data_IF_622791066259
#
_entry.id   IF_622791066259
#
_cell.length_a   1.000
_cell.length_b   1.000
_cell.length_c   1.000
_cell.angle_alpha   90.00
_cell.angle_beta   90.00
_cell.angle_gamma   90.00
#
_symmetry.space_group_name_H-M   'P 1'
#
loop_
_entity.id
_entity.type
_entity.pdbx_description
1 polymer ?
#
# COMPACT_ATOMS: atom_id res chain seq x y z
N UNK A 1 21.70 6.82 11.70
CA UNK A 1 20.30 7.25 11.61
C UNK A 1 20.60 7.92 10.91
N UNK A 2 20.80 7.03 9.06
CA UNK A 2 20.95 8.03 7.67
C UNK A 2 20.06 8.85 7.40
N UNK A 3 19.71 10.10 7.73
CA UNK A 3 18.91 10.65 7.12
C UNK A 3 17.99 10.59 5.64
N UNK A 4 16.90 10.36 6.17
CA UNK A 4 15.54 9.86 5.13
C UNK A 4 16.21 11.45 3.82
N UNK A 5 16.92 11.29 2.71
CA UNK A 5 16.72 12.13 1.88
C UNK A 5 15.75 13.17 1.68
N UNK A 6 15.89 14.49 2.03
CA UNK A 6 14.46 14.91 1.66
C UNK A 6 14.39 14.97 0.15
N UNK A 7 15.03 14.63 -0.86
CA UNK A 7 14.64 14.36 -2.03
C UNK A 7 13.51 13.46 -2.06
N UNK A 8 13.56 12.22 -1.29
CA UNK A 8 13.05 11.40 -1.23
C UNK A 8 10.79 11.65 -0.87
N UNK A 9 11.16 12.19 0.66
CA UNK A 9 10.17 12.89 0.57
C UNK A 9 9.31 13.50 0.22
N UNK A 10 10.58 14.47 -0.74
CA UNK A 10 10.09 15.54 -1.84
C UNK A 10 9.24 14.79 -3.02
N UNK A 11 9.97 13.87 -3.63
CA UNK A 11 9.64 13.60 -5.04
C UNK A 11 7.74 12.81 -4.50
N UNK A 12 7.43 12.10 -3.53
CA UNK A 12 6.59 11.18 -2.95
C UNK A 12 5.57 12.10 -2.54
N UNK A 13 5.65 13.57 -1.81
CA UNK A 13 4.40 14.35 -1.13
C UNK A 13 3.56 15.06 -2.58
N UNK A 14 4.36 15.42 -3.85
CA UNK A 14 3.43 15.31 -4.92
C UNK A 14 3.37 13.89 -5.88
N UNK A 15 3.11 12.97 -5.23
CA UNK A 15 2.61 11.63 -6.29
C UNK A 15 1.56 11.23 -4.85
N UNK A 16 0.73 10.86 -6.37
CA UNK A 16 -0.64 10.38 -5.58
C UNK A 16 -0.29 8.78 -5.44
N UNK A 17 -1.11 7.67 -5.00
CA UNK A 17 -0.81 6.18 -4.58
C UNK A 17 -0.39 5.85 -5.66
N UNK A 18 -0.97 5.66 -6.74
CA UNK A 18 -0.39 5.07 -7.84
C UNK A 18 0.81 5.53 -8.17
N UNK A 19 1.06 6.61 -8.49
CA UNK A 19 2.43 6.94 -8.64
C UNK A 19 3.28 6.49 -7.80
N UNK A 20 3.07 6.42 -6.77
CA UNK A 20 4.29 6.31 -5.59
C UNK A 20 4.05 4.68 -5.55
N UNK A 21 3.13 4.04 -6.21
CA UNK A 21 3.56 2.19 -6.46
C UNK A 21 4.10 1.94 -7.43
N UNK A 22 3.94 3.04 -8.66
CA UNK A 22 4.38 2.92 -9.77
C UNK A 22 5.97 2.91 -9.62
N UNK A 23 6.58 3.91 -9.00
CA UNK A 23 8.26 4.35 -8.77
C UNK A 23 8.46 3.16 -7.99
N UNK A 24 7.65 2.47 -7.18
CA UNK A 24 8.23 1.56 -6.34
C UNK A 24 8.19 0.43 -7.03
N UNK A 25 7.45 0.00 -8.25
CA UNK A 25 7.24 -1.32 -8.89
C UNK A 25 8.87 -0.82 -9.72
N UNK A 26 9.20 0.46 -10.26
CA UNK A 26 10.31 0.61 -10.81
C UNK A 26 11.61 0.47 -10.62
N UNK A 27 11.60 -0.02 -9.16
CA UNK A 27 12.98 -0.23 -8.57
C UNK A 27 13.31 1.54 -8.24
N UNK A 28 12.49 1.98 -8.18
CA UNK A 28 13.53 3.94 -8.22
C UNK A 28 13.76 3.92 -6.30
N UNK A 29 13.48 2.98 -5.82
CA UNK A 29 13.18 3.20 -4.11
C UNK A 29 14.66 2.85 -3.79
N UNK A 30 15.27 3.52 -2.81
CA UNK A 30 16.41 3.34 -2.13
C UNK A 30 15.72 2.43 -0.79
N UNK A 31 17.11 1.61 0.03
CA UNK A 31 17.21 1.04 0.75
C UNK A 31 15.91 1.79 2.10
N UNK A 32 15.34 1.26 2.89
CA UNK A 32 14.79 1.96 3.42
C UNK A 32 14.04 3.58 3.52
N UNK A 33 13.12 3.01 2.63
CA UNK A 33 12.41 4.28 1.57
C UNK A 33 10.42 3.63 2.21
N UNK A 34 10.83 2.12 1.99
CA UNK A 34 9.40 1.68 2.19
C UNK A 34 8.65 2.29 3.33
N UNK A 35 9.05 2.50 4.04
CA UNK A 35 7.68 2.82 5.25
C UNK A 35 7.45 4.12 5.33
N UNK A 36 8.08 5.01 4.30
CA UNK A 36 7.60 6.41 3.60
C UNK A 36 6.45 5.88 2.83
N UNK A 37 6.56 4.93 1.80
CA UNK A 37 5.86 4.88 0.58
C UNK A 37 4.14 3.94 1.64
N UNK A 38 4.91 3.80 2.76
CA UNK A 38 3.36 2.65 3.16
C UNK A 38 2.18 3.57 4.06
N UNK A 39 3.64 4.82 4.66
CA UNK A 39 2.49 5.69 5.44
C UNK A 39 1.60 6.75 4.44
N UNK A 40 2.13 6.95 3.24
CA UNK A 40 1.80 7.76 1.90
C UNK A 40 0.54 7.14 1.35
N UNK A 41 0.59 5.96 1.14
CA UNK A 41 -0.16 5.16 0.86
C UNK A 41 -1.96 4.77 1.57
N UNK A 42 -1.28 4.58 3.01
CA UNK A 42 -2.45 4.93 4.00
C UNK A 42 -3.21 6.30 3.77
N UNK A 43 -2.15 7.28 3.74
CA UNK A 43 -2.33 8.40 3.80
C UNK A 43 -3.52 8.63 3.00
N UNK A 44 -3.06 8.40 1.46
CA UNK A 44 -3.77 8.90 0.46
C UNK A 44 -5.07 8.34 0.13
N UNK A 45 -5.27 6.99 0.77
CA UNK A 45 -5.84 5.63 0.28
C UNK A 45 -7.04 5.61 1.81
N UNK A 46 -6.69 6.82 2.56
CA UNK A 46 -7.70 6.28 4.19
C UNK A 46 -7.54 5.43 4.02
N UNK A 47 -6.57 4.33 4.13
CA UNK A 47 -6.28 2.99 4.69
C UNK A 47 -6.36 2.66 6.36
N UNK A 48 -6.99 1.67 6.92
CA UNK A 48 -7.10 1.39 8.30
C UNK A 48 -5.93 0.16 8.64
N UNK A 49 -5.51 -0.27 7.39
CA UNK A 49 -4.56 -1.33 7.52
C UNK A 49 -2.85 -1.07 7.61
N UNK A 50 -2.50 -2.11 8.29
CA UNK A 50 -1.18 -1.77 9.68
C UNK A 50 0.32 -1.59 8.55
N UNK A 51 1.38 -1.11 8.91
CA UNK A 51 2.09 -1.00 7.90
C UNK A 51 2.73 -2.26 7.25
N UNK A 52 2.66 -3.71 8.27
CA UNK A 52 2.75 -4.85 8.05
C UNK A 52 2.08 -5.08 6.74
N UNK A 53 0.76 -5.38 6.81
CA UNK A 53 0.15 -5.84 5.98
C UNK A 53 -0.01 -5.10 4.49
N UNK A 54 0.28 -3.82 4.84
CA UNK A 54 0.24 -2.87 3.63
C UNK A 54 1.65 -3.57 2.73
N UNK A 55 2.80 -3.55 3.13
CA UNK A 55 3.95 -4.24 2.87
C UNK A 55 3.97 -5.76 2.81
N UNK A 56 3.30 -6.74 3.45
CA UNK A 56 3.38 -7.54 2.70
C UNK A 56 2.33 -7.77 1.27
N UNK A 57 1.65 -7.08 1.15
CA UNK A 57 1.06 -6.99 -0.32
C UNK A 57 1.65 -6.60 -1.50
N UNK A 58 2.12 -5.53 -1.18
CA UNK A 58 3.17 -4.66 -2.01
C UNK A 58 4.20 -5.72 -2.00
N UNK A 59 4.91 -6.90 -1.36
CA UNK A 59 5.95 -8.02 -1.80
C UNK A 59 5.45 -8.81 -2.39
N UNK A 60 3.98 -9.14 -2.11
CA UNK A 60 3.36 -10.62 -3.07
C UNK A 60 2.99 -9.92 -4.40
N UNK A 61 2.40 -8.22 -4.80
CA UNK A 61 2.50 -8.03 -5.58
C UNK A 61 3.93 -7.78 -6.52
N UNK A 62 5.02 -7.97 -6.13
CA UNK A 62 6.45 -7.95 -6.74
C UNK A 62 6.37 -9.54 -7.11
N UNK A 63 6.05 -10.52 -6.50
CA UNK A 63 6.28 -11.77 -6.26
C UNK A 63 5.33 -12.88 -7.73
N UNK A 64 4.03 -11.86 -7.19
CA UNK A 64 2.92 -12.15 -8.75
C UNK A 64 2.80 -11.15 -10.21
N UNK A 65 4.09 -10.22 -9.82
CA UNK A 65 4.15 -9.14 -11.27
C UNK A 65 2.97 -8.69 -11.42
N UNK A 66 2.18 -8.05 -10.63
CA UNK A 66 1.17 -6.96 -10.29
C UNK A 66 1.62 -5.81 -10.87
N UNK A 67 0.84 -5.11 -11.47
CA UNK A 67 0.90 -3.66 -11.89
C UNK A 67 0.08 -2.87 -10.57
N UNK A 68 0.52 -1.68 -10.61
CA UNK A 68 0.03 -0.46 -9.31
C UNK A 68 -1.53 -0.39 -9.05
N UNK A 69 -2.46 -0.33 -10.34
CA UNK A 69 -3.64 -0.62 -10.21
C UNK A 69 -4.46 -1.64 -9.37
N UNK A 70 -4.00 -2.76 -10.08
CA UNK A 70 -4.30 -4.07 -9.12
C UNK A 70 -3.99 -4.07 -7.38
N UNK A 71 -2.21 -3.63 -6.84
CA UNK A 71 -1.84 -3.18 -6.16
C UNK A 71 -3.05 -2.39 -5.04
N UNK A 72 -3.06 -1.75 -5.17
CA UNK A 72 -4.08 -0.30 -4.74
C UNK A 72 -5.72 -0.82 -5.21
N UNK A 73 -6.39 -1.68 -5.85
CA UNK A 73 -7.29 -2.38 -5.83
C UNK A 73 -7.61 -3.28 -4.33
N UNK A 74 -6.38 -4.16 -4.58
CA UNK A 74 -6.51 -5.60 -3.21
C UNK A 74 -6.00 -4.26 -1.98
N UNK A 75 -5.49 -3.28 -2.08
CA UNK A 75 -5.44 -2.69 -0.73
C UNK A 75 -6.78 -2.20 0.07
N UNK A 76 -7.10 -1.47 -0.94
CA UNK A 76 -8.85 -1.52 -0.77
C UNK A 76 -9.58 -2.27 0.23
N UNK A 77 -9.57 -3.32 -0.96
CA UNK A 77 -10.03 -4.79 -0.60
C UNK A 77 -9.61 -5.37 0.36
N UNK A 78 -7.99 -5.11 0.95
CA UNK A 78 -8.16 -5.92 2.14
C UNK A 78 -8.64 -4.82 3.44
N UNK A 79 -8.35 -3.39 3.10
CA UNK A 79 -9.23 -2.64 4.09
C UNK A 79 -10.79 -2.92 4.33
N UNK A 80 -11.27 -3.18 3.15
CA UNK A 80 -12.85 -3.72 3.05
C UNK A 80 -12.92 -4.79 4.13
N UNK A 81 -12.01 -5.56 3.49
CA UNK A 81 -12.38 -6.81 4.52
C UNK A 81 -11.46 -7.19 6.08
N UNK A 82 -11.13 -5.96 6.49
CA UNK A 82 -10.69 -5.62 7.74
C UNK A 82 -11.84 -5.27 8.62
N UNK A 83 -12.58 -4.54 7.80
CA UNK A 83 -13.78 -3.79 8.44
C UNK A 83 -15.39 -5.05 8.06
N UNK A 84 -15.10 -6.09 7.49
CA UNK A 84 -16.17 -6.71 6.76
C UNK A 84 -16.21 -8.24 7.96
N UNK A 85 -17.02 -7.97 8.61
CA UNK A 85 -18.48 -8.50 9.34
C UNK A 85 -18.37 -10.26 9.18
N UNK A 86 -18.10 -10.86 10.69
CA UNK A 86 -19.35 -11.43 11.41
C UNK A 86 -21.15 -11.40 10.55
N UNK A 87 -20.88 -12.56 9.88
CA UNK A 87 -22.53 -12.90 8.65
C UNK A 87 -23.77 -13.19 9.90
N UNK A 88 -24.39 -12.04 9.59
CA UNK A 88 -25.80 -11.62 10.11
C UNK A 88 -26.23 -12.33 9.12
N UNK A 89 -27.04 -13.70 8.89
CA UNK A 89 -27.79 -14.71 8.97
C UNK A 89 -27.69 -15.75 7.55
N UNK A 90 -27.23 -16.46 7.88
CA UNK A 90 -27.64 -18.08 6.81
C UNK A 90 -28.55 -18.87 7.68
N UNK A 91 -29.88 -18.28 7.26
CA UNK A 91 -30.87 -18.85 6.70
C UNK A 91 -31.63 -18.81 5.78
N UNK A 92 -31.90 -19.75 4.80
CA UNK A 92 -32.75 -20.54 4.61
C UNK A 92 -32.72 -22.02 4.65
N UNK A 93 -33.30 -23.30 5.24
CA UNK A 93 -34.89 -23.25 5.61
C UNK A 93 -34.91 -24.37 6.50
#
# INVERSE_FOLDING_TARGET
MESMSAKCRDRLDGLDALGAVQVWLDGAYGVGEEPSLVALLRRKLNLDLFEREVRELLYDALDHGWSANVILERLKEADESSEGVYSPGSHPR
#
